data_IF_274378542748
#
_entry.id   IF_274378542748
#
_cell.length_a   1.000
_cell.length_b   1.000
_cell.length_c   1.000
_cell.angle_alpha   90.00
_cell.angle_beta   90.00
_cell.angle_gamma   90.00
#
_symmetry.space_group_name_H-M   'P 1'
#
loop_
_entity.id
_entity.type
_entity.pdbx_description
1 polymer ?
#
# COMPACT_ATOMS: atom_id res chain seq x y z
N UNK A 1 -36.53 -24.06 -45.83
CA UNK A 1 -36.03 -23.19 -44.08
C UNK A 1 -35.19 -24.34 -43.57
N UNK A 2 -33.91 -23.92 -43.48
CA UNK A 2 -32.78 -24.49 -43.29
C UNK A 2 -32.71 -23.73 -42.00
N UNK A 3 -32.33 -24.78 -40.91
CA UNK A 3 -31.85 -24.57 -39.50
C UNK A 3 -30.23 -25.10 -39.31
N UNK A 4 -29.49 -24.00 -39.46
CA UNK A 4 -28.39 -24.37 -38.91
C UNK A 4 -28.05 -24.37 -37.58
N UNK A 5 -27.17 -25.94 -37.31
CA UNK A 5 -26.85 -25.95 -36.15
C UNK A 5 -25.41 -24.76 -35.56
N UNK A 6 -24.92 -24.62 -34.91
CA UNK A 6 -23.54 -24.24 -34.03
C UNK A 6 -23.89 -22.97 -33.36
N UNK A 7 -24.76 -23.37 -31.94
CA UNK A 7 -23.93 -22.76 -30.78
C UNK A 7 -23.73 -23.48 -29.40
N UNK A 8 -22.70 -24.66 -29.70
CA UNK A 8 -22.54 -25.49 -28.02
C UNK A 8 -21.45 -24.79 -28.17
N UNK A 9 -20.42 -24.25 -28.94
CA UNK A 9 -19.10 -23.95 -28.87
C UNK A 9 -18.37 -22.53 -28.41
N UNK A 10 -18.99 -21.81 -27.72
CA UNK A 10 -18.20 -20.76 -26.99
C UNK A 10 -18.55 -20.77 -25.81
N UNK A 11 -18.18 -21.39 -24.95
CA UNK A 11 -17.56 -21.88 -23.40
C UNK A 11 -16.37 -22.65 -23.09
N UNK A 12 -15.48 -22.74 -24.69
CA UNK A 12 -14.28 -23.20 -24.35
C UNK A 12 -13.05 -22.13 -24.99
N UNK A 13 -12.82 -21.37 -23.93
CA UNK A 13 -11.43 -20.34 -23.90
C UNK A 13 -11.20 -19.04 -23.83
N UNK A 14 -10.56 -19.72 -22.07
CA UNK A 14 -9.29 -18.65 -21.63
C UNK A 14 -9.70 -17.48 -21.88
N UNK A 15 -10.08 -16.74 -20.46
CA UNK A 15 -9.92 -16.05 -19.52
C UNK A 15 -9.97 -16.10 -18.16
N UNK A 16 -8.73 -16.45 -17.74
CA UNK A 16 -8.23 -16.76 -16.49
C UNK A 16 -8.78 -15.27 -15.88
N UNK A 17 -9.69 -14.92 -15.16
CA UNK A 17 -9.84 -14.06 -14.24
C UNK A 17 -8.24 -14.46 -13.22
N UNK A 18 -7.33 -13.46 -13.64
CA UNK A 18 -6.17 -14.19 -12.49
C UNK A 18 -6.47 -14.08 -11.41
N UNK A 19 -7.00 -14.40 -10.58
CA UNK A 19 -6.48 -15.15 -9.12
C UNK A 19 -5.28 -14.19 -8.50
N UNK A 20 -5.10 -13.36 -8.75
CA UNK A 20 -3.60 -12.62 -8.25
C UNK A 20 -3.36 -12.60 -6.53
N UNK A 21 -3.61 -13.75 -6.27
CA UNK A 21 -2.63 -13.89 -4.58
C UNK A 21 -2.35 -12.99 -4.22
N UNK A 22 -2.69 -12.52 -3.23
CA UNK A 22 -2.05 -11.27 -2.51
C UNK A 22 -0.89 -11.80 -1.82
N UNK A 23 0.28 -11.60 -2.28
CA UNK A 23 1.57 -12.49 -1.89
C UNK A 23 2.62 -11.02 -1.46
N UNK A 24 3.24 -11.38 -0.14
CA UNK A 24 4.75 -10.35 0.28
C UNK A 24 5.93 -11.22 -0.94
N UNK A 25 6.37 -10.22 -1.85
CA UNK A 25 6.98 -10.83 -2.54
C UNK A 25 9.06 -10.27 -1.95
N UNK A 26 8.43 -9.08 -1.13
CA UNK A 26 9.74 -9.26 -0.36
C UNK A 26 9.44 -8.24 0.84
N UNK A 27 10.61 -8.18 2.12
CA UNK A 27 10.78 -7.94 3.56
C UNK A 27 12.43 -7.42 3.29
N UNK A 28 12.56 -6.19 3.95
CA UNK A 28 13.53 -4.94 4.18
C UNK A 28 13.12 -4.30 5.10
N UNK A 29 14.92 -4.25 5.85
CA UNK A 29 15.26 -3.52 6.61
C UNK A 29 16.29 -2.07 6.12
N UNK A 30 15.60 -0.84 6.47
CA UNK A 30 16.49 0.39 5.93
C UNK A 30 16.88 0.93 7.12
N UNK A 31 18.40 1.24 7.29
CA UNK A 31 18.78 2.31 8.13
C UNK A 31 18.83 3.40 7.82
N UNK A 32 19.05 4.57 8.42
CA UNK A 32 20.07 5.60 8.30
C UNK A 32 21.45 5.57 8.91
N UNK A 33 22.36 5.95 7.41
CA UNK A 33 24.10 5.78 7.62
C UNK A 33 24.35 7.02 8.11
N UNK A 34 25.19 7.54 8.17
CA UNK A 34 25.34 9.28 8.92
C UNK A 34 26.39 9.46 8.19
N UNK A 35 27.47 8.35 7.35
CA UNK A 35 28.64 8.79 6.11
C UNK A 35 27.82 8.15 4.86
N UNK A 36 26.77 6.95 4.10
CA UNK A 36 26.12 6.82 3.05
C UNK A 36 25.14 7.11 2.88
N UNK A 37 24.18 7.66 3.97
CA UNK A 37 22.68 8.09 4.19
C UNK A 37 21.54 6.79 4.22
N UNK A 38 20.58 6.87 3.64
CA UNK A 38 19.86 5.72 3.48
C UNK A 38 20.59 4.19 2.78
N UNK A 39 20.58 3.59 3.37
CA UNK A 39 20.67 2.10 3.34
C UNK A 39 19.75 0.93 3.59
N UNK A 40 19.79 0.19 2.81
CA UNK A 40 19.04 -1.37 2.77
C UNK A 40 20.52 -2.20 4.00
N UNK A 41 19.39 -2.23 5.28
CA UNK A 41 20.52 -3.32 5.74
C UNK A 41 20.26 -4.50 5.83
N UNK A 42 18.99 -4.91 5.44
CA UNK A 42 18.92 -6.85 5.57
C UNK A 42 17.11 -6.55 4.69
N UNK A 43 17.40 -7.84 3.80
CA UNK A 43 16.13 -7.92 2.71
C UNK A 43 16.02 -9.19 2.31
N UNK A 44 15.09 -10.03 2.21
CA UNK A 44 14.17 -11.22 2.00
C UNK A 44 13.44 -11.11 0.89
N UNK A 45 13.76 -12.07 -0.41
CA UNK A 45 14.69 -12.70 -0.47
C UNK A 45 16.02 -12.11 -0.75
N UNK A 46 16.98 -12.33 -0.23
CA UNK A 46 18.23 -11.65 -0.96
C UNK A 46 18.90 -11.42 -2.08
N UNK A 47 17.97 -11.60 -3.26
CA UNK A 47 18.39 -11.47 -4.93
C UNK A 47 17.55 -10.59 -5.47
N UNK A 48 16.51 -10.04 -4.63
CA UNK A 48 15.44 -8.73 -5.26
C UNK A 48 16.06 -7.86 -5.83
N UNK A 49 15.63 -7.09 -6.88
CA UNK A 49 16.01 -5.73 -6.97
C UNK A 49 14.89 -5.06 -6.22
N UNK A 50 15.39 -4.36 -4.74
CA UNK A 50 14.82 -2.96 -3.84
C UNK A 50 15.67 -1.65 -4.32
N UNK A 51 16.39 -1.75 -5.35
CA UNK A 51 17.29 -0.37 -5.68
C UNK A 51 16.58 0.85 -5.88
N UNK A 52 16.61 1.88 -4.74
CA UNK A 52 15.90 3.12 -4.42
C UNK A 52 15.00 2.78 -3.71
N UNK A 53 14.70 1.87 -3.07
CA UNK A 53 13.27 1.83 -2.07
C UNK A 53 14.11 2.47 -0.64
N UNK A 54 15.34 2.16 -0.19
CA UNK A 54 15.90 2.90 0.65
C UNK A 54 15.72 4.87 0.98
N UNK A 55 15.04 5.43 -0.81
CA UNK A 55 14.68 6.93 -0.35
C UNK A 55 13.29 6.71 -0.46
N UNK A 56 12.26 5.55 -0.25
CA UNK A 56 11.08 5.86 -0.06
C UNK A 56 10.63 5.29 1.02
N UNK A 57 11.24 4.52 1.80
CA UNK A 57 11.55 3.63 2.93
C UNK A 57 11.12 5.03 4.07
N UNK A 58 12.53 5.50 3.79
CA UNK A 58 12.97 6.46 4.72
C UNK A 58 12.43 7.90 4.30
N UNK A 59 11.41 8.68 4.80
CA UNK A 59 11.14 9.70 3.62
C UNK A 59 12.09 10.96 4.40
N UNK A 60 11.90 12.02 2.86
CA UNK A 60 12.85 13.55 3.76
C UNK A 60 11.90 14.07 4.39
N UNK A 61 12.88 14.41 5.28
CA UNK A 61 12.19 15.04 7.01
C UNK A 61 11.83 14.19 7.90
N UNK A 62 11.71 12.51 7.70
CA UNK A 62 11.34 11.69 8.66
C UNK A 62 12.32 11.93 10.38
N UNK A 63 13.46 12.52 10.47
CA UNK A 63 13.70 13.08 11.29
C UNK A 63 12.77 13.93 12.32
N UNK A 64 12.16 14.96 11.71
CA UNK A 64 10.75 15.30 12.76
C UNK A 64 10.16 14.96 13.50
N UNK A 65 10.06 13.11 12.89
CA UNK A 65 9.00 12.66 13.33
C UNK A 65 9.59 11.03 14.20
N UNK A 66 8.34 11.18 15.08
CA UNK A 66 9.14 9.46 15.81
C UNK A 66 8.53 8.34 15.51
N UNK A 67 7.74 8.56 14.67
CA UNK A 67 7.09 6.86 14.36
C UNK A 67 6.23 8.14 12.52
N UNK A 68 6.15 7.11 12.07
CA UNK A 68 5.15 7.41 10.57
C UNK A 68 5.12 6.23 9.92
N UNK A 69 4.29 6.36 8.52
CA UNK A 69 4.08 5.12 7.55
C UNK A 69 4.23 5.60 6.28
N UNK A 70 4.17 4.88 5.41
CA UNK A 70 4.67 5.71 4.26
C UNK A 70 3.92 4.09 2.89
N UNK A 71 3.22 4.69 2.16
CA UNK A 71 2.73 3.39 1.12
C UNK A 71 3.63 4.09 0.07
N UNK A 72 3.94 2.97 -1.36
CA UNK A 72 4.67 3.99 -2.50
C UNK A 72 4.68 2.48 -3.05
N UNK A 73 4.75 3.22 -4.36
CA UNK A 73 4.75 2.05 -5.56
C UNK A 73 6.43 1.61 -6.04
N UNK A 74 6.53 0.63 -6.40
CA UNK A 74 8.24 0.07 -6.48
C UNK A 74 8.14 -0.91 -7.81
N UNK A 75 8.08 -0.32 -8.67
CA UNK A 75 7.81 -0.87 -10.57
C UNK A 75 6.12 -1.49 -10.72
N UNK A 76 5.81 -2.71 -10.75
CA UNK A 76 4.82 -3.02 -10.92
C UNK A 76 4.07 -3.68 -9.42
N UNK A 77 4.95 -3.43 -8.75
CA UNK A 77 4.30 -3.78 -6.86
C UNK A 77 4.13 -2.37 -6.14
N UNK A 78 3.84 -2.56 -5.00
CA UNK A 78 3.42 -1.76 -4.17
C UNK A 78 3.97 -1.67 -2.64
N UNK A 79 4.65 -0.54 -1.94
CA UNK A 79 5.83 -0.95 -0.69
C UNK A 79 4.98 -0.69 0.37
N UNK A 80 4.63 -0.79 1.67
CA UNK A 80 4.61 -0.52 3.14
C UNK A 80 5.72 -0.31 3.77
N UNK A 81 5.96 0.77 4.20
CA UNK A 81 7.33 1.17 5.47
C UNK A 81 6.81 1.39 6.58
N UNK A 82 7.22 1.20 7.42
CA UNK A 82 7.27 1.87 8.88
C UNK A 82 8.56 2.04 9.50
N UNK A 83 8.41 4.00 10.04
CA UNK A 83 9.53 4.13 10.54
C UNK A 83 9.47 4.46 11.97
N UNK A 84 10.66 4.23 12.01
CA UNK A 84 10.93 4.84 13.74
C UNK A 84 11.96 5.31 13.88
N UNK A 85 12.26 6.13 14.86
CA UNK A 85 13.41 6.94 15.50
C UNK A 85 13.35 7.05 17.03
N UNK A 86 14.16 6.77 17.55
CA UNK A 86 15.12 6.76 18.71
C UNK A 86 16.36 7.44 19.42
N UNK A 87 16.25 8.52 20.26
CA UNK A 87 17.23 9.03 20.45
C UNK A 87 18.17 7.61 21.38
N UNK A 88 19.55 7.91 21.30
CA UNK A 88 20.94 7.18 21.30
C UNK A 88 21.73 8.08 22.26
N UNK A 89 22.15 7.85 23.34
CA UNK A 89 23.45 8.25 23.94
C UNK A 89 24.86 7.99 23.36
N UNK A 90 24.98 7.58 22.22
CA UNK A 90 26.05 7.00 20.96
C UNK A 90 26.94 8.36 20.41
N UNK A 91 27.98 8.51 20.23
CA UNK A 91 28.52 9.60 19.78
C UNK A 91 28.49 9.63 18.14
N UNK A 92 28.59 7.69 17.83
CA UNK A 92 29.15 7.35 16.30
C UNK A 92 27.56 7.29 15.94
N UNK A 93 26.65 7.79 17.00
CA UNK A 93 25.13 7.69 15.84
C UNK A 93 24.34 9.12 16.04
N UNK A 94 25.59 10.00 15.97
CA UNK A 94 24.78 11.28 16.80
C UNK A 94 23.58 11.88 17.28
N UNK A 95 23.49 10.58 18.69
CA UNK A 95 22.58 11.09 18.84
C UNK A 95 20.99 10.81 18.74
N UNK A 96 21.22 9.95 17.39
CA UNK A 96 20.03 9.15 17.01
C UNK A 96 19.87 8.04 16.11
N UNK A 97 19.40 6.79 16.27
CA UNK A 97 19.29 6.18 15.15
C UNK A 97 17.82 5.69 14.76
N UNK A 98 17.80 5.77 13.53
CA UNK A 98 16.34 5.38 12.41
C UNK A 98 16.45 4.62 11.85
N UNK A 99 15.26 3.99 11.84
CA UNK A 99 15.07 2.28 10.63
C UNK A 99 13.57 2.61 10.18
N UNK A 100 13.64 1.81 9.11
CA UNK A 100 12.24 1.16 8.79
C UNK A 100 12.39 -0.11 8.65
N UNK A 101 11.31 -1.01 8.63
CA UNK A 101 11.25 -1.84 8.36
C UNK A 101 9.96 -2.04 7.23
N UNK A 102 9.85 -2.12 5.90
CA UNK A 102 9.19 -2.86 5.29
C UNK A 102 8.78 -3.85 4.32
N UNK A 103 7.54 -4.24 3.82
CA UNK A 103 7.39 -5.11 2.77
C UNK A 103 7.47 -4.98 1.00
N UNK A 104 7.08 -5.77 0.44
CA UNK A 104 6.57 -5.20 -1.04
C UNK A 104 5.60 -6.46 -1.28
N UNK A 105 4.20 -5.78 -2.01
CA UNK A 105 3.29 -6.51 -2.17
C UNK A 105 2.63 -6.53 -4.02
N UNK A 106 2.24 -7.59 -3.70
CA UNK A 106 1.43 -7.06 -5.42
C UNK A 106 0.08 -6.16 -5.31
N UNK A 107 -0.41 -6.02 -4.49
CA UNK A 107 -1.80 -5.13 -4.29
C UNK A 107 -1.57 -4.46 -2.98
N UNK A 108 -1.65 -3.09 -3.38
CA UNK A 108 -2.04 -1.82 -2.05
C UNK A 108 -2.72 -2.28 -1.23
N UNK A 109 -4.15 -2.87 -1.36
CA UNK A 109 -5.36 -3.09 -1.24
C UNK A 109 -4.95 -3.79 0.58
N UNK A 110 -4.12 -4.93 0.52
CA UNK A 110 -3.61 -5.43 1.55
C UNK A 110 -2.82 -4.97 2.70
N UNK A 111 -1.89 -3.35 2.29
CA UNK A 111 -0.87 -3.40 3.05
C UNK A 111 -1.16 -3.07 4.46
N UNK A 112 -2.31 -2.24 4.21
CA UNK A 112 -3.20 -2.08 5.51
C UNK A 112 -2.96 -3.75 7.22
N UNK A 113 -2.98 -4.17 6.35
CA UNK A 113 -3.16 -5.41 6.68
C UNK A 113 -1.54 -6.21 8.14
N UNK A 114 -0.69 -5.18 7.46
CA UNK A 114 0.53 -5.90 7.90
C UNK A 114 1.34 -4.84 8.66
N UNK A 115 0.41 -3.36 8.13
CA UNK A 115 1.08 -1.90 9.20
C UNK A 115 0.95 -2.57 10.67
N UNK A 116 0.31 -3.02 11.37
CA UNK A 116 0.38 -3.43 12.91
C UNK A 116 2.07 -3.86 13.31
N UNK A 117 1.94 -4.87 12.63
CA UNK A 117 3.23 -5.62 13.13
C UNK A 117 4.64 -5.35 12.79
N UNK A 118 4.56 -4.51 11.16
CA UNK A 118 5.63 -3.78 10.58
C UNK A 118 6.13 -2.59 11.75
N UNK A 119 4.93 -1.89 12.51
CA UNK A 119 5.17 -0.78 13.41
C UNK A 119 5.80 -1.37 14.45
N UNK A 120 5.37 -2.50 15.27
CA UNK A 120 6.05 -3.35 16.29
C UNK A 120 7.24 -3.84 16.26
N UNK A 121 7.51 -4.48 14.69
CA UNK A 121 9.09 -5.00 14.87
C UNK A 121 9.92 -3.97 14.20
N UNK A 122 9.58 -3.01 13.53
CA UNK A 122 11.02 -1.62 13.18
C UNK A 122 11.04 -0.93 14.88
N UNK A 123 10.06 -1.02 15.68
CA UNK A 123 10.60 -0.79 17.80
C UNK A 123 11.13 -2.03 17.81
N UNK A 124 11.11 -3.14 17.42
CA UNK A 124 12.37 -4.21 18.01
C UNK A 124 13.32 -4.17 17.09
N UNK A 125 13.50 -3.61 16.15
CA UNK A 125 14.67 -4.18 15.57
C UNK A 125 15.85 -2.49 15.48
N UNK A 126 15.07 -1.82 16.12
CA UNK A 126 15.39 -0.45 16.60
C UNK A 126 16.47 -0.76 18.08
N UNK A 127 16.02 -1.64 18.93
CA UNK A 127 16.20 -1.97 19.91
C UNK A 127 17.63 -3.43 20.12
N UNK A 128 16.73 -3.79 19.55
CA UNK A 128 17.99 -5.24 19.89
C UNK A 128 18.23 -5.47 17.91
N UNK A 129 19.32 -4.80 17.78
CA UNK A 129 20.06 -5.12 16.32
C UNK A 129 19.96 -6.49 16.09
N UNK A 130 20.25 -6.65 14.71
CA UNK A 130 20.02 -7.97 13.79
C UNK A 130 19.36 -9.10 14.11
N UNK A 131 18.20 -8.83 14.41
CA UNK A 131 17.46 -9.92 15.07
C UNK A 131 16.36 -9.72 13.64
N UNK A 132 16.37 -10.38 12.66
CA UNK A 132 14.92 -10.70 12.29
C UNK A 132 14.45 -12.05 11.78
N UNK A 133 14.33 -12.51 13.30
CA UNK A 133 13.91 -14.29 13.24
C UNK A 133 12.09 -14.15 13.11
N UNK A 134 11.48 -12.50 13.48
CA UNK A 134 10.31 -12.32 13.42
C UNK A 134 9.82 -12.51 11.68
N UNK A 135 10.52 -11.52 11.30
CA UNK A 135 10.27 -10.99 9.79
C UNK A 135 10.25 -12.24 9.17
N UNK A 136 11.75 -12.89 9.01
CA UNK A 136 11.70 -13.76 8.33
C UNK A 136 10.42 -15.02 8.41
N UNK A 137 9.76 -15.07 9.22
CA UNK A 137 9.07 -16.44 9.72
C UNK A 137 7.66 -15.43 8.96
N UNK A 138 7.81 -14.27 9.26
CA UNK A 138 6.83 -13.31 8.48
C UNK A 138 6.68 -13.48 7.39
N UNK A 139 7.59 -13.24 6.33
CA UNK A 139 7.64 -13.68 4.81
C UNK A 139 7.29 -14.78 4.57
N UNK A 140 8.02 -16.06 5.36
CA UNK A 140 7.55 -17.38 4.92
C UNK A 140 6.02 -17.58 4.74
N UNK A 141 5.24 -16.87 5.91
CA UNK A 141 3.70 -16.75 6.72
C UNK A 141 2.96 -16.43 5.24
N UNK A 142 3.30 -15.65 4.41
CA UNK A 142 2.75 -14.54 3.29
C UNK A 142 3.10 -14.39 2.65
N UNK A 143 3.96 -14.95 1.92
CA UNK A 143 5.09 -15.23 0.35
C UNK A 143 3.51 -16.15 -0.35
N UNK A 144 3.27 -16.88 0.44
CA UNK A 144 2.83 -18.35 -0.45
C UNK A 144 0.86 -18.01 -0.14
N UNK A 145 0.40 -17.47 0.72
CA UNK A 145 -0.98 -17.23 0.85
C UNK A 145 -1.61 -16.95 0.06
N UNK A 146 -3.10 -18.00 -0.63
CA UNK A 146 -3.16 -17.23 -1.75
C UNK A 146 -4.82 -16.63 -1.21
N UNK A 147 -5.07 -16.74 -0.40
CA UNK A 147 -6.69 -15.86 0.48
C UNK A 147 -6.44 -16.07 1.56
N UNK A 148 -6.84 -14.55 2.14
CA UNK A 148 -7.13 -14.11 3.64
C UNK A 148 -8.36 -13.09 3.25
N UNK A 149 -8.28 -12.04 1.52
CA UNK A 149 -8.78 -11.26 1.60
C UNK A 149 -10.42 -11.35 1.01
N UNK A 150 -10.39 -12.45 0.95
CA UNK A 150 -12.01 -13.00 1.30
C UNK A 150 -12.71 -13.53 2.24
N UNK A 151 -13.01 -13.54 3.23
CA UNK A 151 -13.66 -13.07 4.40
C UNK A 151 -15.14 -12.69 3.78
N UNK A 152 -15.60 -13.17 2.22
CA UNK A 152 -16.73 -12.84 1.78
C UNK A 152 -17.29 -14.65 2.62
N UNK A 153 -18.02 -14.99 3.47
CA UNK A 153 -18.31 -15.95 3.82
C UNK A 153 -19.70 -16.06 2.60
N UNK A 154 -19.15 -17.33 2.23
CA UNK A 154 -19.85 -18.24 0.98
C UNK A 154 -21.24 -17.84 1.75
N UNK A 155 -22.23 -16.83 1.60
CA UNK A 155 -23.74 -17.24 2.39
C UNK A 155 -23.98 -18.20 1.25
N UNK A 156 -24.51 -19.40 1.85
CA UNK A 156 -25.28 -20.24 1.15
C UNK A 156 -26.61 -19.37 1.61
N UNK A 157 -27.71 -19.43 0.65
CA UNK A 157 -28.89 -18.72 0.31
C UNK A 157 -29.46 -19.13 1.80
N UNK A 158 -29.96 -18.54 2.96
CA UNK A 158 -30.75 -18.45 3.36
C UNK A 158 -31.69 -17.50 3.90
N UNK A 159 -32.69 -16.47 3.33
CA UNK A 159 -34.01 -16.36 3.84
C UNK A 159 -33.50 -14.87 4.50
N UNK A 160 -33.21 -13.38 4.18
CA UNK A 160 -34.13 -12.11 4.44
C UNK A 160 -34.15 -11.49 5.60
N UNK A 161 -34.66 -10.21 5.16
CA UNK A 161 -34.54 -9.35 6.08
C UNK A 161 -34.07 -8.74 7.42
N UNK A 162 -33.29 -9.66 8.19
CA UNK A 162 -32.07 -9.06 9.07
C UNK A 162 -30.43 -9.08 8.98
N UNK A 163 -30.21 -9.09 7.63
CA UNK A 163 -28.95 -8.65 6.71
C UNK A 163 -28.15 -7.20 6.83
N UNK A 164 -29.00 -6.31 6.68
CA UNK A 164 -28.68 -4.77 6.22
C UNK A 164 -28.11 -4.35 7.86
N UNK A 165 -28.56 -4.52 8.65
CA UNK A 165 -27.51 -4.21 9.85
C UNK A 165 -26.69 -5.29 10.42
N UNK A 166 -25.87 -5.94 9.81
CA UNK A 166 -24.96 -6.75 10.35
C UNK A 166 -23.54 -6.57 9.47
N UNK A 167 -23.81 -5.61 8.45
CA UNK A 167 -22.57 -5.59 7.49
C UNK A 167 -22.00 -3.99 7.82
N UNK A 168 -22.14 -3.13 8.82
CA UNK A 168 -20.98 -2.75 9.45
C UNK A 168 -20.13 -3.26 10.14
N UNK A 169 -19.46 -4.69 9.87
CA UNK A 169 -18.27 -4.82 10.62
C UNK A 169 -17.22 -3.77 10.77
N UNK A 170 -17.86 -2.60 11.58
CA UNK A 170 -16.85 -1.71 12.11
C UNK A 170 -15.47 -2.33 11.57
N UNK A 171 -15.04 -1.27 10.49
CA UNK A 171 -14.07 -1.30 9.87
C UNK A 171 -13.47 -0.77 11.27
N UNK A 172 -12.39 -1.35 11.56
CA UNK A 172 -11.29 -1.12 12.41
C UNK A 172 -10.04 0.11 11.63
N UNK A 173 -10.41 0.84 12.47
CA UNK A 173 -10.33 2.70 12.94
C UNK A 173 -8.93 2.67 11.51
N UNK A 174 -7.92 1.59 11.88
CA UNK A 174 -6.90 2.07 11.01
C UNK A 174 -7.05 1.14 9.05
N UNK A 175 -8.28 0.73 8.95
CA UNK A 175 -8.11 0.85 7.21
C UNK A 175 -8.53 1.79 6.35
N UNK A 176 -7.96 2.01 5.54
CA UNK A 176 -7.82 3.16 4.67
C UNK A 176 -9.50 3.53 4.46
N UNK A 177 -10.15 2.65 4.21
CA UNK A 177 -11.58 2.71 4.03
C UNK A 177 -12.47 3.18 4.72
N UNK A 178 -12.05 2.88 6.30
CA UNK A 178 -12.63 2.88 7.95
C UNK A 178 -11.80 4.68 7.75
N UNK A 179 -11.23 5.20 6.79
CA UNK A 179 -10.66 6.71 7.43
C UNK A 179 -11.55 7.56 5.90
N UNK A 180 -12.50 7.00 5.38
CA UNK A 180 -12.56 7.74 3.95
C UNK A 180 -14.31 8.99 4.47
N UNK A 181 -14.76 8.46 5.67
CA UNK A 181 -15.23 9.50 6.20
C UNK A 181 -15.02 10.88 6.77
N UNK A 182 -14.16 10.38 7.52
CA UNK A 182 -12.97 11.57 7.43
C UNK A 182 -12.09 12.17 6.27
N UNK A 183 -12.25 11.30 5.06
CA UNK A 183 -11.51 12.17 4.11
C UNK A 183 -12.48 13.03 3.36
N UNK A 184 -13.70 12.46 3.27
CA UNK A 184 -14.76 13.29 2.70
C UNK A 184 -15.29 14.61 3.58
N UNK A 185 -15.12 14.53 5.53
CA UNK A 185 -15.26 15.42 6.11
C UNK A 185 -14.24 16.50 5.97
N UNK A 186 -13.14 16.13 5.44
CA UNK A 186 -11.38 17.36 5.39
C UNK A 186 -11.95 17.63 3.93
N UNK A 187 -12.39 17.50 2.43
CA UNK A 187 -12.39 17.90 1.76
C UNK A 187 -13.63 18.86 1.47
N UNK A 188 -14.66 18.45 2.42
CA UNK A 188 -15.88 18.91 2.38
C UNK A 188 -16.22 19.10 0.59
N UNK A 189 -17.06 20.09 0.32
CA UNK A 189 -17.34 20.27 -0.90
C UNK A 189 -16.58 20.16 -2.26
N UNK A 190 -15.69 20.37 -1.46
CA UNK A 190 -14.55 20.47 -2.78
C UNK A 190 -14.12 18.91 -3.40
N UNK A 191 -14.74 17.61 -2.61
CA UNK A 191 -14.28 16.60 -3.07
C UNK A 191 -14.82 16.34 -4.58
N UNK A 192 -16.03 16.49 -4.64
CA UNK A 192 -16.60 17.19 -6.06
C UNK A 192 -15.86 17.85 -7.15
N UNK A 193 -14.64 18.72 -6.54
CA UNK A 193 -14.35 18.86 -7.55
C UNK A 193 -12.49 17.93 -7.92
N UNK A 194 -12.40 17.69 -6.86
CA UNK A 194 -11.35 16.38 -6.64
C UNK A 194 -11.84 15.43 -7.60
N UNK A 195 -13.50 14.74 -7.79
CA UNK A 195 -14.04 13.84 -8.39
C UNK A 195 -13.80 13.56 -9.78
N UNK A 196 -14.23 15.00 -9.88
CA UNK A 196 -14.12 15.78 -11.39
C UNK A 196 -13.16 15.36 -12.01
N UNK A 197 -11.56 16.07 -11.72
CA UNK A 197 -10.38 15.98 -11.81
C UNK A 197 -9.62 14.35 -12.20
N UNK A 198 -9.99 13.72 -10.71
CA UNK A 198 -10.27 11.88 -11.05
C UNK A 198 -10.90 11.20 -12.08
N UNK A 199 -11.93 12.07 -12.83
CA UNK A 199 -12.68 11.61 -13.97
C UNK A 199 -12.22 11.89 -15.48
N UNK A 200 -11.31 12.71 -15.51
CA UNK A 200 -11.13 13.56 -16.44
C UNK A 200 -9.19 12.95 -16.18
N UNK A 201 -8.84 12.11 -15.39
CA UNK A 201 -7.81 11.10 -15.31
C UNK A 201 -6.43 12.65 -15.58
N UNK A 202 -6.57 13.57 -14.25
CA UNK A 202 -5.34 14.42 -14.35
C UNK A 202 -4.71 13.85 -13.15
N UNK A 203 -3.30 14.69 -13.72
CA UNK A 203 -2.04 14.28 -12.55
C UNK A 203 -2.55 15.27 -11.19
N UNK A 204 -2.50 14.54 -9.91
CA UNK A 204 -2.98 14.88 -8.63
C UNK A 204 -1.99 14.64 -7.94
N UNK A 205 -1.25 15.70 -7.47
CA UNK A 205 -0.11 15.32 -6.29
C UNK A 205 -0.75 16.25 -4.84
N UNK A 206 -0.55 15.71 -3.98
CA UNK A 206 -0.83 15.60 -2.42
C UNK A 206 0.10 16.05 -1.59
N UNK A 207 0.42 17.18 -1.31
CA UNK A 207 1.62 17.79 -1.03
C UNK A 207 1.10 18.11 0.83
N UNK A 208 2.55 17.50 1.72
CA UNK A 208 2.52 17.77 2.70
C UNK A 208 3.59 17.05 3.39
N UNK A 209 4.27 17.73 4.88
CA UNK A 209 5.40 17.26 5.34
C UNK A 209 5.32 16.35 6.08
N UNK A 210 6.45 15.49 6.64
CA UNK A 210 5.98 13.95 7.78
C UNK A 210 5.22 14.99 8.83
N UNK A 211 4.54 13.49 9.08
CA UNK A 211 3.86 12.38 8.73
C UNK A 211 3.25 12.20 7.22
N UNK A 212 3.99 11.09 6.71
CA UNK A 212 3.18 11.01 5.38
C UNK A 212 2.14 9.82 5.19
N UNK A 213 1.55 9.24 6.42
CA UNK A 213 1.15 8.11 6.25
C UNK A 213 -0.57 8.70 5.90
N UNK A 214 -0.98 9.32 6.53
CA UNK A 214 -1.92 10.06 6.69
C UNK A 214 -2.54 10.54 5.12
N UNK A 215 -1.34 11.05 4.33
CA UNK A 215 -1.64 11.24 2.85
C UNK A 215 -1.63 9.91 2.12
N UNK A 216 -1.25 9.13 2.57
CA UNK A 216 -1.00 7.59 2.05
C UNK A 216 -2.61 7.15 1.88
N UNK A 217 -3.36 7.02 2.67
CA UNK A 217 -4.64 7.09 3.16
C UNK A 217 -6.07 7.79 2.50
N UNK A 218 -5.12 8.96 2.10
CA UNK A 218 -5.99 10.22 1.37
C UNK A 218 -6.09 9.41 -0.18
N UNK A 219 -4.66 9.54 -0.88
CA UNK A 219 -4.31 8.74 -1.96
C UNK A 219 -5.54 7.34 -2.46
N UNK A 220 -4.71 6.55 -1.01
CA UNK A 220 -5.99 5.18 -1.25
C UNK A 220 -7.96 5.59 -1.24
N UNK A 221 -8.00 7.07 -0.37
CA UNK A 221 -9.55 6.74 -0.81
C UNK A 221 -9.84 7.94 -2.15
N UNK A 222 -8.79 8.37 -2.75
CA UNK A 222 -9.12 8.85 -3.80
C UNK A 222 -9.42 8.45 -4.96
N UNK A 223 -8.09 6.91 -5.05
CA UNK A 223 -8.46 5.33 -5.82
C UNK A 223 -9.76 4.94 -5.64
N UNK A 224 -10.14 5.02 -4.27
CA UNK A 224 -11.34 4.29 -4.52
C UNK A 224 -12.61 5.39 -4.94
N UNK A 225 -12.27 6.80 -4.79
CA UNK A 225 -14.08 7.97 -4.99
C UNK A 225 -13.61 7.72 -6.66
N UNK A 226 -12.32 7.43 -7.31
CA UNK A 226 -12.21 7.29 -8.92
C UNK A 226 -13.02 5.69 -9.56
N UNK A 227 -12.81 4.85 -8.28
CA UNK A 227 -13.95 3.93 -9.15
C UNK A 227 -15.02 3.63 -8.65
N UNK A 228 -15.96 3.95 -9.82
CA UNK A 228 -17.41 4.03 -9.69
C UNK A 228 -17.62 2.36 -10.87
N UNK A 229 -18.98 1.91 -10.13
CA UNK A 229 -19.47 0.68 -10.66
C UNK A 229 -20.22 0.25 -11.80
N UNK A 230 -19.68 1.64 -12.87
CA UNK A 230 -20.19 1.57 -14.37
C UNK A 230 -19.14 1.12 -15.07
N UNK A 231 -19.19 0.10 -16.09
CA UNK A 231 -18.28 -0.92 -16.49
C UNK A 231 -17.84 -0.13 -17.95
N UNK A 232 -18.13 1.48 -18.29
CA UNK A 232 -17.72 1.78 -19.10
C UNK A 232 -16.02 2.52 -19.43
N UNK A 233 -15.60 2.12 -18.50
CA UNK A 233 -14.09 2.06 -18.51
C UNK A 233 -13.52 1.44 -17.42
N UNK A 234 -12.74 0.35 -17.23
CA UNK A 234 -12.05 0.26 -15.85
C UNK A 234 -10.90 0.89 -15.90
N UNK A 235 -11.21 1.95 -14.97
CA UNK A 235 -10.32 3.39 -14.67
C UNK A 235 -9.01 2.97 -13.96
N UNK A 236 -8.09 2.26 -14.39
CA UNK A 236 -7.00 1.95 -13.60
C UNK A 236 -6.39 3.43 -12.92
N UNK A 237 -6.62 4.11 -11.83
CA UNK A 237 -6.47 4.60 -11.10
C UNK A 237 -4.82 4.56 -10.71
N UNK A 238 -3.63 5.38 -11.26
CA UNK A 238 -2.11 4.67 -11.35
C UNK A 238 -1.74 5.70 -9.76
N UNK A 239 -2.46 4.85 -8.32
CA UNK A 239 -1.96 5.12 -6.94
C UNK A 239 -0.44 5.16 -7.08
N UNK A 240 0.43 5.99 -7.08
CA UNK A 240 1.81 5.98 -6.74
C UNK A 240 1.84 5.80 -5.38
N UNK A 241 1.66 6.91 -4.58
CA UNK A 241 1.33 7.32 -2.97
C UNK A 241 2.52 8.01 -2.95
N UNK A 242 3.53 8.12 -2.11
CA UNK A 242 4.83 8.46 -2.08
C UNK A 242 5.94 8.64 -3.10
N UNK A 243 5.83 9.60 -3.62
CA UNK A 243 6.84 10.04 -4.48
C UNK A 243 7.97 11.01 -4.31
N UNK A 244 9.17 11.03 -4.50
CA UNK A 244 9.79 12.04 -4.48
C UNK A 244 10.72 12.78 -5.44
N UNK A 245 11.78 13.51 -5.43
CA UNK A 245 12.84 13.80 -6.27
C UNK A 245 12.78 13.21 -7.69
N UNK A 246 13.63 11.76 -6.99
CA UNK A 246 13.70 11.04 -7.62
C UNK A 246 13.08 10.04 -8.86
N UNK A 247 11.84 10.47 -8.61
CA UNK A 247 10.58 9.92 -9.59
C UNK A 247 9.86 10.78 -10.31
N UNK A 248 10.85 12.12 -10.53
CA UNK A 248 10.19 13.06 -11.22
C UNK A 248 10.23 13.20 -12.74
N UNK A 249 11.45 12.41 -13.47
CA UNK A 249 11.66 12.25 -14.87
C UNK A 249 10.42 11.11 -15.28
N UNK A 250 10.08 9.87 -14.04
CA UNK A 250 8.92 8.87 -14.60
C UNK A 250 7.42 9.64 -14.46
N UNK A 251 7.32 10.93 -13.48
CA UNK A 251 6.46 11.06 -13.68
C UNK A 251 5.60 12.31 -14.51
N UNK A 252 7.11 12.79 -15.06
CA UNK A 252 6.83 14.06 -16.40
C UNK A 252 6.07 13.19 -17.63
N UNK A 253 5.96 11.89 -17.73
CA UNK A 253 5.89 10.94 -19.15
C UNK A 253 4.68 10.48 -18.43
N UNK A 254 4.02 10.47 -17.66
CA UNK A 254 2.67 9.94 -16.90
C UNK A 254 1.74 10.41 -17.40
N UNK A 255 0.51 9.85 -18.18
CA UNK A 255 -0.58 11.07 -18.24
C UNK A 255 -1.56 11.35 -17.50
N UNK A 256 -1.21 9.79 -16.24
CA UNK A 256 -2.33 10.42 -15.55
C UNK A 256 -1.45 9.87 -14.21
N UNK A 257 -1.93 10.23 -13.13
CA UNK A 257 -0.90 9.78 -11.17
C UNK A 257 -2.13 10.26 -10.29
N UNK A 258 -2.09 9.33 -9.00
CA UNK A 258 -2.10 10.38 -7.91
C UNK A 258 -0.98 9.83 -7.09
N UNK A 259 -0.47 11.07 -6.43
CA UNK A 259 0.64 11.06 -5.79
C UNK A 259 0.75 11.57 -4.05
#
# INVERSE_FOLDING_TARGET
MENIGYVDEIFSSTDSAVNSNDFIIALFVVVFDTKKGNCIEWCIPNDIDLTGVEFKAIVSGSHTVIEDFVYFRHQEHYGLSCFALKSVNNAEERGARMKSVGIICTKYTSLHEHQDFLELQVKYVLEKQYQYHDLISYYFTYRNCPNRNNAFIEIKDTDDEVKYKKHFSVLKIRHPVGCFSQFIAYFGVSIFVLWKFLLLKKRILLFAPPPVGAQCYRVYCLGLLANHGYDLHRNFVNNLFYVNVGNLLALQNMDSFIA
#
